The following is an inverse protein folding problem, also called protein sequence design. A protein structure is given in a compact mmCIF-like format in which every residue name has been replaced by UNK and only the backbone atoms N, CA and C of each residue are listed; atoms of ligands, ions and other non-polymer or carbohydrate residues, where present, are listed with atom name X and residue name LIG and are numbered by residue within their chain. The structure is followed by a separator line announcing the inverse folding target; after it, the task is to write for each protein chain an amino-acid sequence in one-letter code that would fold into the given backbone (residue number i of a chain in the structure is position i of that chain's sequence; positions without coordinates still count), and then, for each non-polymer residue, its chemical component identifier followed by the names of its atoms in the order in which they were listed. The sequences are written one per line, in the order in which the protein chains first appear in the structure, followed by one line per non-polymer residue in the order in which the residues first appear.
data_IF_843929045916
#
_entry.id   IF_843929045916
#
_cell.length_a   1.000
_cell.length_b   1.000
_cell.length_c   1.000
_cell.angle_alpha   90.00
_cell.angle_beta   90.00
_cell.angle_gamma   90.00
#
_symmetry.space_group_name_H-M   'P 1'
#
loop_
_entity.id
_entity.type
_entity.pdbx_description
1 polymer ?
#
# COMPACT_ATOMS: atom_id res chain seq x y z
N UNK A 1 -15.98 21.71 0.74
CA UNK A 1 -15.16 20.59 0.97
C UNK A 1 -15.26 18.80 1.20
N UNK A 2 -15.38 19.05 2.62
CA UNK A 2 -16.20 17.66 3.43
C UNK A 2 -17.27 16.99 3.11
N UNK A 3 -18.69 17.97 3.69
CA UNK A 3 -19.97 17.83 2.38
C UNK A 3 -20.05 17.15 1.45
N UNK A 4 -19.18 17.80 0.35
CA UNK A 4 -18.98 17.12 -1.18
C UNK A 4 -18.60 15.35 -1.15
N UNK A 5 -17.03 15.73 -0.61
CA UNK A 5 -16.49 14.46 -0.38
C UNK A 5 -17.10 13.72 -0.01
N UNK A 6 -17.74 13.66 1.06
CA UNK A 6 -18.69 12.85 1.29
C UNK A 6 -19.66 11.92 0.91
N UNK A 7 -20.47 12.80 0.16
CA UNK A 7 -21.61 12.74 -1.08
C UNK A 7 -21.08 11.94 -2.20
N UNK A 8 -19.91 12.69 -2.70
CA UNK A 8 -19.47 11.99 -3.88
C UNK A 8 -18.13 11.28 -3.90
N UNK A 9 -17.95 11.12 -3.00
CA UNK A 9 -16.35 10.67 -2.81
C UNK A 9 -15.25 11.17 -3.41
N UNK A 10 -15.45 12.22 -4.03
CA UNK A 10 -14.34 13.36 -4.39
C UNK A 10 -14.76 14.83 -4.70
N UNK A 11 -13.24 15.70 -4.59
CA UNK A 11 -13.47 16.56 -4.41
C UNK A 11 -12.43 17.44 -5.47
N UNK A 12 -12.57 18.68 -6.27
CA UNK A 12 -11.23 18.78 -6.82
C UNK A 12 -11.16 20.32 -6.28
N UNK A 13 -9.86 20.86 -5.85
CA UNK A 13 -9.01 21.75 -5.65
C UNK A 13 -8.60 22.37 -6.54
N UNK A 14 -9.37 23.82 -7.26
CA UNK A 14 -9.03 24.52 -8.29
C UNK A 14 -7.69 25.12 -8.93
N UNK A 15 -6.91 25.27 -9.73
CA UNK A 15 -5.64 26.09 -9.45
C UNK A 15 -5.00 25.85 -8.21
N UNK A 16 -4.65 24.82 -7.53
CA UNK A 16 -4.02 24.65 -6.30
C UNK A 16 -2.20 25.65 -7.01
N UNK A 17 -1.85 24.87 -7.47
CA UNK A 17 -0.37 25.19 -8.11
C UNK A 17 -0.80 25.95 -9.05
N UNK A 18 0.48 27.03 -9.06
CA UNK A 18 0.53 27.56 -10.34
C UNK A 18 1.41 26.72 -11.29
N UNK A 19 1.24 27.76 -12.82
CA UNK A 19 1.89 27.20 -13.73
C UNK A 19 3.73 26.71 -14.17
N UNK A 20 4.76 27.69 -12.92
CA UNK A 20 5.57 27.44 -12.50
C UNK A 20 5.70 26.26 -11.72
N UNK A 21 4.95 25.97 -10.63
CA UNK A 21 4.88 24.99 -9.72
C UNK A 21 4.88 23.60 -10.43
N UNK A 22 3.61 23.02 -10.96
CA UNK A 22 3.44 22.63 -12.02
C UNK A 22 4.64 22.40 -12.66
N UNK A 23 5.31 23.15 -13.49
CA UNK A 23 6.70 22.62 -14.55
C UNK A 23 7.79 22.52 -13.71
N UNK A 24 7.81 22.76 -12.74
CA UNK A 24 9.21 22.55 -11.57
C UNK A 24 8.80 21.26 -11.07
N UNK A 25 7.81 20.62 -10.82
CA UNK A 25 7.57 19.05 -10.85
C UNK A 25 7.87 18.52 -11.84
N UNK A 26 6.94 19.01 -13.25
CA UNK A 26 6.81 17.99 -14.14
C UNK A 26 7.89 17.76 -14.78
N UNK A 27 9.40 19.16 -14.67
CA UNK A 27 10.00 18.68 -15.71
C UNK A 27 11.21 17.65 -15.41
N UNK A 28 11.50 17.27 -14.48
CA UNK A 28 12.16 16.10 -13.90
C UNK A 28 11.84 15.12 -14.10
N UNK A 29 10.61 14.82 -14.11
CA UNK A 29 10.04 13.49 -14.30
C UNK A 29 9.44 13.43 -15.57
N UNK A 30 9.84 14.24 -16.51
CA UNK A 30 9.31 14.29 -17.89
C UNK A 30 10.99 13.56 -18.67
N UNK A 31 12.14 14.20 -17.67
CA UNK A 31 13.29 14.22 -18.53
C UNK A 31 13.61 12.98 -18.05
N UNK A 32 12.97 12.26 -16.91
CA UNK A 32 12.99 11.18 -16.80
C UNK A 32 12.38 9.99 -17.62
N UNK A 33 11.26 10.23 -17.69
CA UNK A 33 10.78 9.27 -19.13
C UNK A 33 11.53 9.52 -20.52
N UNK A 34 11.89 10.49 -21.02
CA UNK A 34 12.82 10.50 -21.95
C UNK A 34 14.31 9.62 -21.98
N UNK A 35 15.24 9.69 -20.98
CA UNK A 35 15.91 9.31 -20.98
C UNK A 35 15.89 7.44 -20.55
N UNK A 36 14.47 6.65 -20.83
CA UNK A 36 14.67 5.81 -20.35
C UNK A 36 14.27 5.55 -18.57
N UNK A 37 14.54 6.31 -18.30
CA UNK A 37 14.86 5.65 -16.48
C UNK A 37 13.59 6.19 -15.81
N UNK A 38 12.37 4.97 -15.81
CA UNK A 38 11.01 5.06 -15.24
C UNK A 38 10.72 3.74 -15.40
N UNK A 39 9.97 3.15 -14.19
CA UNK A 39 10.39 1.75 -13.56
C UNK A 39 9.50 0.68 -14.71
N UNK A 40 8.96 1.08 -15.75
CA UNK A 40 7.65 0.04 -16.62
C UNK A 40 8.67 -0.03 -17.93
N UNK A 41 9.90 0.40 -18.24
CA UNK A 41 10.64 0.73 -19.42
C UNK A 41 10.89 -1.04 -19.66
N UNK A 42 11.07 -1.70 -19.44
CA UNK A 42 11.71 -2.90 -19.68
C UNK A 42 10.23 -4.08 -19.52
N UNK A 43 9.31 -3.74 -19.31
CA UNK A 43 8.04 -4.38 -19.62
C UNK A 43 6.77 -4.08 -20.48
N UNK A 44 7.34 -3.56 -21.89
CA UNK A 44 6.42 -3.01 -22.55
C UNK A 44 6.77 -2.04 -23.50
N UNK A 45 6.28 -1.81 -24.56
CA UNK A 45 6.93 -0.98 -25.47
C UNK A 45 7.21 0.67 -25.21
N UNK A 46 8.76 0.79 -25.36
CA UNK A 46 9.38 2.14 -24.42
C UNK A 46 8.53 3.67 -25.00
N UNK A 47 8.70 4.28 -24.22
CA UNK A 47 7.81 5.63 -23.93
C UNK A 47 9.26 6.38 -25.54
N UNK A 48 8.58 6.77 -26.23
CA UNK A 48 7.32 7.43 -26.57
C UNK A 48 6.03 6.64 -26.81
N UNK A 49 6.26 5.35 -27.72
CA UNK A 49 5.57 4.54 -28.12
C UNK A 49 4.10 4.58 -27.56
N UNK A 50 2.72 4.34 -28.00
CA UNK A 50 1.57 4.19 -27.16
C UNK A 50 1.65 2.81 -25.82
N UNK A 51 1.15 3.63 -24.78
CA UNK A 51 1.50 2.47 -23.72
C UNK A 51 0.87 3.35 -22.18
N UNK A 52 1.10 2.76 -21.30
CA UNK A 52 1.34 3.75 -19.72
C UNK A 52 2.16 3.08 -19.13
N UNK A 53 3.14 4.59 -18.97
CA UNK A 53 4.46 4.30 -18.90
C UNK A 53 4.55 4.84 -17.27
N UNK A 54 5.61 4.49 -16.28
CA UNK A 54 5.39 4.44 -15.22
C UNK A 54 6.53 4.69 -14.39
N UNK A 55 6.24 5.69 -13.26
CA UNK A 55 7.90 5.63 -12.43
C UNK A 55 7.16 6.57 -11.27
N UNK A 56 7.61 5.52 -10.39
CA UNK A 56 8.20 5.78 -8.36
C UNK A 56 8.44 6.57 -7.96
N UNK A 57 8.86 6.13 -6.94
CA UNK A 57 9.35 7.44 -5.70
C UNK A 57 11.06 7.85 -5.67
N UNK A 58 11.48 7.31 -7.17
CA UNK A 58 13.41 7.26 -7.24
C UNK A 58 13.43 8.28 -8.03
N UNK A 59 12.28 9.09 -8.52
CA UNK A 59 13.00 10.54 -8.76
C UNK A 59 12.81 11.45 -7.77
N UNK A 60 12.35 10.99 -6.42
CA UNK A 60 12.29 11.85 -5.28
C UNK A 60 14.01 11.62 -4.95
N UNK A 61 14.52 10.81 -4.69
CA UNK A 61 15.93 10.92 -4.82
C UNK A 61 17.04 12.01 -5.07
N UNK A 62 16.85 12.22 -6.55
CA UNK A 62 17.65 13.07 -7.26
C UNK A 62 17.04 14.10 -7.36
N UNK A 63 15.73 14.06 -6.83
CA UNK A 63 14.82 15.70 -7.17
C UNK A 63 13.78 15.75 -6.04
N UNK A 64 14.24 16.08 -4.64
CA UNK A 64 13.50 15.92 -3.12
C UNK A 64 13.10 17.55 -3.17
N UNK A 65 13.72 18.30 -4.08
CA UNK A 65 12.92 19.57 -4.54
C UNK A 65 11.37 19.43 -4.87
N UNK A 66 11.23 18.69 -5.63
CA UNK A 66 9.70 18.84 -6.46
C UNK A 66 9.13 18.18 -5.09
N UNK A 67 9.34 17.84 -3.91
CA UNK A 67 8.17 17.50 -3.22
C UNK A 67 7.61 18.84 -1.99
N UNK A 68 8.29 19.88 -2.30
CA UNK A 68 7.37 21.30 -2.01
C UNK A 68 6.16 21.49 -2.51
N UNK A 69 6.18 21.23 -4.22
CA UNK A 69 5.32 21.77 -4.83
C UNK A 69 3.93 20.43 -5.44
N UNK A 70 4.40 18.95 -4.30
CA UNK A 70 3.82 18.12 -4.75
C UNK A 70 2.88 17.43 -3.09
N UNK A 71 4.04 16.15 -2.70
CA UNK A 71 3.49 15.55 -1.73
C UNK A 71 3.69 16.49 -0.42
N UNK A 72 4.25 17.82 -0.13
CA UNK A 72 4.29 18.29 0.86
C UNK A 72 3.97 19.92 0.87
N UNK A 73 2.86 20.15 -0.83
CA UNK A 73 2.38 21.42 -0.56
C UNK A 73 1.25 21.58 0.67
N UNK A 74 1.48 22.65 0.95
CA UNK A 74 0.40 23.39 2.11
C UNK A 74 -1.09 23.14 2.54
N UNK A 75 -1.64 23.59 1.01
CA UNK A 75 -2.97 23.60 0.68
C UNK A 75 -3.11 22.12 0.02
N UNK A 76 -2.60 21.27 -0.40
CA UNK A 76 -2.97 20.26 -0.73
C UNK A 76 -2.94 19.02 0.61
N UNK A 77 -1.70 18.71 1.54
CA UNK A 77 -1.87 18.51 2.44
C UNK A 77 -3.11 19.01 3.81
N UNK A 78 -2.67 19.97 4.10
CA UNK A 78 -4.31 20.66 4.61
C UNK A 78 -6.10 20.40 4.13
N UNK A 79 -5.99 20.03 3.27
CA UNK A 79 -7.43 19.54 2.33
C UNK A 79 -6.93 17.71 2.77
N UNK A 80 -6.36 17.06 2.57
CA UNK A 80 -6.46 15.73 2.95
C UNK A 80 -6.37 15.53 4.70
N UNK A 81 -5.71 16.51 5.43
CA UNK A 81 -5.11 15.62 6.83
C UNK A 81 -6.91 16.44 7.47
N UNK A 82 -7.61 17.51 7.00
CA UNK A 82 -8.88 17.90 7.06
C UNK A 82 -10.03 16.66 6.93
N UNK A 83 -9.88 16.49 5.32
CA UNK A 83 -10.79 15.23 4.99
C UNK A 83 -10.58 13.75 5.65
N UNK A 84 -9.33 14.08 6.60
CA UNK A 84 -9.38 12.53 7.08
C UNK A 84 -9.76 12.69 8.73
N UNK A 85 -9.38 14.03 8.97
CA UNK A 85 -9.75 14.25 10.69
C UNK A 85 -8.48 14.03 11.47
N UNK A 86 -7.35 13.93 10.96
CA UNK A 86 -6.08 13.04 11.62
C UNK A 86 -4.96 13.43 10.34
N UNK A 87 -3.97 13.46 10.87
CA UNK A 87 -2.30 13.74 9.96
C UNK A 87 -2.44 12.14 9.06
N UNK A 88 -1.63 12.89 7.57
CA UNK A 88 -1.87 11.82 6.64
C UNK A 88 -0.60 11.38 6.45
N UNK A 89 -0.52 10.20 5.81
CA UNK A 89 0.80 9.61 5.45
C UNK A 89 0.90 9.02 3.99
N UNK A 90 2.14 9.28 3.29
CA UNK A 90 1.97 9.01 1.86
C UNK A 90 1.96 7.56 1.61
N UNK A 91 0.89 7.02 1.45
CA UNK A 91 1.04 5.27 0.62
C UNK A 91 1.89 5.21 -0.75
N UNK A 92 1.68 6.16 -1.82
CA UNK A 92 2.60 6.27 -3.17
C UNK A 92 2.47 7.57 -3.14
N UNK A 93 3.51 7.55 -4.41
CA UNK A 93 3.83 8.88 -5.22
C UNK A 93 4.57 7.95 -6.50
N UNK A 94 3.36 8.20 -7.74
CA UNK A 94 3.60 7.84 -9.08
C UNK A 94 3.27 8.55 -10.15
N UNK A 95 4.31 8.71 -11.08
CA UNK A 95 3.86 9.66 -12.23
C UNK A 95 3.38 8.56 -13.21
N UNK A 96 2.42 8.87 -13.85
CA UNK A 96 1.87 8.05 -15.05
C UNK A 96 1.71 9.25 -16.95
N UNK A 97 2.47 8.42 -17.14
CA UNK A 97 2.48 9.38 -18.74
C UNK A 97 2.14 8.22 -19.95
N UNK A 98 1.03 8.59 -20.59
CA UNK A 98 -0.11 7.98 -21.45
C UNK A 98 0.11 8.81 -22.81
N UNK A 99 1.35 8.26 -23.73
CA UNK A 99 1.37 9.38 -25.29
C UNK A 99 0.26 9.02 -25.51
N UNK A 100 0.35 9.71 -27.03
CA UNK A 100 -0.77 9.34 -27.78
C UNK A 100 -1.40 8.13 -28.54
N UNK A 101 -2.55 7.54 -28.41
CA UNK A 101 -2.56 6.55 -28.37
C UNK A 101 -2.60 5.54 -27.58
N UNK A 102 -2.43 5.60 -26.22
CA UNK A 102 -2.37 5.20 -25.29
C UNK A 102 -4.13 4.75 -24.88
N UNK A 103 -4.59 3.23 -24.41
CA UNK A 103 -5.62 3.00 -24.41
C UNK A 103 -6.24 2.76 -25.57
N UNK A 104 -6.13 2.79 -27.08
CA UNK A 104 -6.40 2.92 -28.58
C UNK A 104 -6.00 0.92 -28.50
N UNK A 105 -7.05 0.27 -28.65
CA UNK A 105 -6.29 -1.00 -28.99
C UNK A 105 -7.35 -1.88 -29.33
N UNK A 106 -7.16 -2.83 -30.53
CA UNK A 106 -8.45 -3.54 -31.20
C UNK A 106 -9.39 -3.96 -30.60
N UNK A 107 -8.85 -4.62 -29.04
CA UNK A 107 -9.40 -5.35 -28.28
C UNK A 107 -9.89 -4.52 -27.02
N UNK A 108 -10.65 -4.64 -26.57
CA UNK A 108 -11.49 -3.62 -25.34
C UNK A 108 -10.10 -3.85 -24.33
N UNK A 109 -9.39 -3.06 -23.78
CA UNK A 109 -8.32 -2.82 -23.21
C UNK A 109 -8.24 -3.58 -21.60
N UNK A 110 -8.67 -4.75 -21.44
CA UNK A 110 -9.11 -5.19 -20.14
C UNK A 110 -8.13 -5.11 -18.85
N UNK A 111 -6.71 -4.33 -19.29
CA UNK A 111 -6.02 -4.09 -18.12
C UNK A 111 -5.43 -2.84 -17.90
N UNK A 112 -6.28 -1.97 -16.91
CA UNK A 112 -6.41 -1.08 -16.65
C UNK A 112 -7.27 0.58 -17.62
N UNK A 113 -8.34 -0.27 -18.11
CA UNK A 113 -8.65 0.81 -19.42
C UNK A 113 -10.54 0.36 -18.25
N UNK A 114 -10.90 -0.21 -17.71
CA UNK A 114 -12.20 -0.87 -16.99
C UNK A 114 -12.48 0.64 -15.76
N UNK A 115 -13.26 0.96 -15.44
CA UNK A 115 -13.78 0.96 -14.67
C UNK A 115 -12.90 0.57 -13.53
N UNK A 116 -12.52 0.64 -11.98
CA UNK A 116 -12.16 0.40 -10.82
C UNK A 116 -11.94 1.08 -9.90
N UNK A 117 -11.72 0.47 -8.19
CA UNK A 117 -11.27 1.03 -7.21
C UNK A 117 -10.06 0.30 -7.21
N UNK A 118 -9.21 0.48 -6.11
CA UNK A 118 -7.71 0.94 -5.75
C UNK A 118 -7.35 -0.20 -4.41
N UNK A 119 -8.30 0.34 -3.84
CA UNK A 119 -8.61 -1.46 -2.60
C UNK A 119 -8.16 -2.52 -3.23
N UNK A 120 -7.25 -3.12 -2.08
CA UNK A 120 -6.26 -4.86 -2.91
C UNK A 120 -5.52 -4.80 -2.35
N UNK A 121 -5.93 -6.18 -1.10
CA UNK A 121 -5.12 -6.26 0.27
C UNK A 121 -3.57 -7.02 -0.40
N UNK A 122 -3.65 -6.47 -1.52
CA UNK A 122 -2.50 -7.64 -2.16
C UNK A 122 -1.05 -6.49 -1.81
N UNK A 123 -1.45 -5.30 -2.10
CA UNK A 123 -0.62 -4.54 -2.41
C UNK A 123 0.00 -3.57 -1.37
N UNK A 124 0.72 -3.06 -1.18
CA UNK A 124 1.05 -1.99 0.06
C UNK A 124 0.67 -0.56 -0.25
N UNK A 125 0.33 0.09 -1.52
CA UNK A 125 -0.24 0.90 -1.84
C UNK A 125 -1.68 1.02 -1.77
N UNK A 126 -2.23 -0.42 -1.65
CA UNK A 126 -3.80 -0.49 -1.35
C UNK A 126 -4.39 -1.41 -0.59
N UNK A 127 -3.66 -1.82 0.24
CA UNK A 127 -4.35 -2.32 1.82
C UNK A 127 -4.50 -1.50 2.44
N UNK A 128 -5.33 -0.48 2.52
CA UNK A 128 -5.91 0.58 3.51
C UNK A 128 -7.19 0.61 3.73
N UNK A 129 -7.49 0.94 4.47
CA UNK A 129 -9.14 1.31 4.70
C UNK A 129 -9.76 2.93 4.53
N UNK A 130 -8.98 3.67 5.41
CA UNK A 130 -9.57 4.78 5.37
C UNK A 130 -8.04 5.52 4.59
N UNK A 131 -8.46 5.97 3.53
CA UNK A 131 -7.41 6.32 2.43
C UNK A 131 -7.94 7.15 1.47
N UNK A 132 -6.99 7.80 0.10
CA UNK A 132 -7.87 8.86 -0.71
C UNK A 132 -6.42 9.06 -1.47
N UNK A 133 -6.54 9.15 -2.86
CA UNK A 133 -5.70 9.84 -3.94
C UNK A 133 -5.69 11.11 -3.87
N UNK A 134 -4.49 11.91 -4.26
CA UNK A 134 -3.82 13.58 -4.57
C UNK A 134 -3.89 12.65 -5.73
N UNK A 135 -4.50 13.39 -6.96
CA UNK A 135 -3.98 13.39 -8.56
C UNK A 135 -3.67 15.08 -8.83
N UNK A 136 -2.46 15.25 -9.48
CA UNK A 136 -2.03 16.57 -10.00
C UNK A 136 -1.99 16.29 -11.87
N UNK A 137 -2.73 16.88 -12.53
CA UNK A 137 -2.56 16.77 -13.95
C UNK A 137 -1.20 17.67 -14.24
N UNK A 138 -0.48 17.49 -15.65
CA UNK A 138 0.15 18.03 -15.51
C UNK A 138 0.30 18.98 -16.93
N UNK A 139 -1.11 18.79 -17.65
CA UNK A 139 -2.01 19.12 -18.97
C UNK A 139 -3.20 19.41 -18.36
N UNK A 140 -4.10 20.13 -18.85
CA UNK A 140 -5.69 19.74 -19.35
C UNK A 140 -6.16 18.24 -19.39
N UNK A 141 -6.28 17.56 -19.12
CA UNK A 141 -7.59 16.54 -18.89
C UNK A 141 -8.65 16.51 -19.94
N UNK A 142 -8.68 17.15 -20.97
CA UNK A 142 -9.08 17.14 -21.87
C UNK A 142 -10.46 15.92 -22.24
N UNK A 143 -11.21 15.90 -23.26
CA UNK A 143 -12.01 14.41 -23.86
C UNK A 143 -10.83 14.01 -24.39
N UNK A 144 -10.06 14.82 -25.60
CA UNK A 144 -8.93 13.90 -26.59
C UNK A 144 -7.48 13.90 -25.75
N UNK A 145 -7.35 14.15 -24.45
CA UNK A 145 -6.04 13.92 -24.14
C UNK A 145 -6.54 12.78 -23.13
N UNK A 146 -7.60 12.25 -22.94
CA UNK A 146 -8.08 11.18 -22.04
C UNK A 146 -8.63 11.71 -20.57
N UNK A 147 -9.72 12.10 -20.46
CA UNK A 147 -10.00 12.84 -18.68
C UNK A 147 -9.76 11.20 -17.96
N UNK A 148 -9.44 11.43 -16.24
CA UNK A 148 -9.80 10.78 -15.26
C UNK A 148 -11.28 10.92 -14.92
N UNK A 149 -12.46 9.77 -15.56
CA UNK A 149 -13.60 10.06 -14.91
C UNK A 149 -13.90 9.16 -13.44
N UNK A 150 -14.64 9.68 -13.03
CA UNK A 150 -15.17 9.07 -11.54
C UNK A 150 -16.83 8.73 -11.67
N UNK A 151 -17.20 7.84 -10.70
CA UNK A 151 -19.00 7.65 -10.47
C UNK A 151 -19.04 7.86 -9.27
N UNK A 152 -19.46 9.10 -8.81
CA UNK A 152 -20.28 9.80 -7.66
C UNK A 152 -20.77 9.28 -6.85
N UNK A 153 -20.24 9.11 -5.19
CA UNK A 153 -21.07 7.95 -4.41
C UNK A 153 -20.67 6.76 -4.65
N UNK A 154 -19.96 5.93 -5.66
CA UNK A 154 -19.38 4.53 -5.38
C UNK A 154 -18.79 3.85 -4.42
N UNK A 155 -17.96 4.94 -3.74
CA UNK A 155 -17.65 4.70 -2.33
C UNK A 155 -18.27 4.55 -1.79
N UNK A 156 -19.29 4.61 -1.38
CA UNK A 156 -20.37 4.27 -0.44
C UNK A 156 -21.06 2.80 -0.50
N UNK A 157 -20.58 2.19 -1.71
CA UNK A 157 -21.28 0.62 -1.79
C UNK A 157 -19.87 -0.42 -1.25
N UNK A 158 -18.93 0.47 -1.18
CA UNK A 158 -17.95 -0.35 0.06
C UNK A 158 -18.29 -0.14 1.25
N UNK A 159 -18.35 -1.36 2.74
CA UNK A 159 -18.79 -1.12 3.97
C UNK A 159 -17.00 -1.91 4.51
N UNK A 160 -16.89 -0.79 5.56
CA UNK A 160 -15.89 -1.46 6.67
C UNK A 160 -16.82 -2.13 7.56
N UNK A 161 -16.07 -3.41 7.89
CA UNK A 161 -17.07 -4.59 8.52
C UNK A 161 -16.56 -3.92 10.23
N UNK A 162 -17.44 -4.28 11.34
CA UNK A 162 -17.04 -4.47 12.53
C UNK A 162 -15.87 -4.92 12.84
N UNK A 163 -14.55 -5.00 13.55
CA UNK A 163 -13.31 -5.72 14.23
C UNK A 163 -13.88 -6.85 14.41
N UNK A 164 -13.00 -8.11 14.11
CA UNK A 164 -12.62 -9.24 15.23
C UNK A 164 -12.30 -9.22 16.15
N UNK A 165 -11.59 -8.24 16.57
CA UNK A 165 -11.03 -7.71 17.74
C UNK A 165 -9.30 -7.26 17.21
N UNK A 166 -9.10 -7.75 16.56
CA UNK A 166 -7.98 -7.41 15.96
C UNK A 166 -7.51 -6.93 14.15
N UNK A 167 -8.30 -7.10 13.67
CA UNK A 167 -8.59 -6.93 12.15
C UNK A 167 -10.21 -6.30 11.66
N UNK A 168 -9.81 -5.65 10.45
CA UNK A 168 -11.99 -5.42 10.41
C UNK A 168 -12.11 -5.83 8.64
N UNK A 169 -12.97 -6.90 8.44
CA UNK A 169 -13.30 -7.30 6.90
C UNK A 169 -14.19 -6.31 6.08
N UNK A 170 -13.87 -6.15 5.29
CA UNK A 170 -13.99 -5.35 4.17
C UNK A 170 -15.44 -5.80 3.03
N UNK A 171 -16.66 -5.67 3.09
CA UNK A 171 -17.69 -5.89 2.08
C UNK A 171 -16.98 -4.56 1.05
N UNK A 172 -16.48 -5.50 -0.16
CA UNK A 172 -15.96 -4.89 -1.14
C UNK A 172 -16.76 -4.85 -2.46
N UNK A 173 -17.59 -3.76 -2.78
CA UNK A 173 -17.95 -3.74 -3.70
C UNK A 173 -17.77 -4.17 -5.00
N UNK A 174 -18.97 -4.85 -5.69
CA UNK A 174 -18.06 -5.44 -7.22
C UNK A 174 -18.61 -4.50 -8.08
N UNK A 175 -17.34 -3.95 -9.10
CA UNK A 175 -17.59 -3.01 -9.93
C UNK A 175 -18.28 -3.86 -11.37
N UNK A 176 -19.75 -3.00 -11.76
CA UNK A 176 -20.19 -3.40 -12.58
C UNK A 176 -19.47 -3.17 -14.22
N UNK A 177 -20.38 -3.48 -14.97
CA UNK A 177 -19.89 -3.33 -16.14
C UNK A 177 -20.02 -1.39 -16.37
N UNK A 178 -19.22 -1.11 -17.36
CA UNK A 178 -19.15 -0.05 -17.63
C UNK A 178 -20.53 0.54 -17.80
N UNK A 179 -21.19 0.02 -18.87
CA UNK A 179 -22.51 0.50 -18.84
C UNK A 179 -23.21 0.98 -18.37
N UNK A 180 -23.32 -0.08 -17.17
CA UNK A 180 -24.10 0.10 -16.31
C UNK A 180 -23.99 1.62 -14.72
N UNK A 181 -22.86 1.66 -14.96
CA UNK A 181 -22.07 2.83 -13.87
C UNK A 181 -22.35 4.45 -14.75
N UNK A 182 -22.78 5.42 -14.08
CA UNK A 182 -22.16 6.26 -14.16
C UNK A 182 -21.11 7.21 -14.28
N UNK A 183 -20.36 7.57 -15.30
CA UNK A 183 -19.03 8.58 -14.99
C UNK A 183 -18.97 9.16 -15.60
N UNK A 184 -18.48 10.44 -14.77
CA UNK A 184 -18.59 12.04 -15.06
C UNK A 184 -17.24 12.48 -15.59
N UNK A 185 -16.77 13.39 -16.29
CA UNK A 185 -15.18 14.02 -15.89
C UNK A 185 -15.34 14.65 -15.51
N UNK A 186 -14.47 15.35 -14.07
CA UNK A 186 -14.09 16.23 -13.53
C UNK A 186 -13.66 17.27 -14.06
N UNK A 187 -13.42 17.46 -15.58
CA UNK A 187 -13.09 18.67 -16.10
C UNK A 187 -11.29 18.88 -15.52
N UNK A 188 -10.65 18.32 -15.46
CA UNK A 188 -9.00 18.34 -14.44
C UNK A 188 -8.39 19.50 -15.50
N UNK A 189 -7.98 20.52 -14.91
CA UNK A 189 -6.98 21.72 -15.55
C UNK A 189 -5.05 21.11 -15.29
N UNK A 190 -4.63 21.91 -15.73
CA UNK A 190 -3.30 22.20 -15.09
C UNK A 190 -3.54 22.66 -14.07
N UNK A 191 -2.60 22.16 -12.74
CA UNK A 191 -2.54 22.94 -11.71
C UNK A 191 -3.68 22.99 -10.22
N UNK A 192 -4.74 21.77 -10.96
CA UNK A 192 -5.61 21.65 -10.40
C UNK A 192 -5.22 19.84 -9.32
N UNK A 193 -6.05 19.91 -8.31
CA UNK A 193 -5.56 18.68 -7.63
C UNK A 193 -7.06 18.01 -7.00
N UNK A 194 -7.30 16.63 -7.93
CA UNK A 194 -8.30 15.80 -7.53
C UNK A 194 -7.76 15.32 -6.46
N UNK A 195 -8.93 14.92 -5.17
CA UNK A 195 -8.86 14.44 -4.07
C UNK A 195 -10.02 13.25 -4.50
N UNK A 196 -9.99 12.32 -4.14
CA UNK A 196 -11.09 11.03 -4.42
C UNK A 196 -10.64 9.91 -3.34
N UNK A 197 -11.65 9.30 -2.96
CA UNK A 197 -11.89 8.19 -1.76
C UNK A 197 -11.34 7.31 -2.33
N UNK A 198 -10.43 6.30 -1.61
CA UNK A 198 -9.74 5.07 -2.01
C UNK A 198 -10.54 4.01 -2.66
N UNK A 199 -11.90 3.88 -1.99
CA UNK A 199 -13.52 2.89 -2.83
C UNK A 199 -14.32 3.59 -4.09
N UNK A 200 -13.45 5.03 -4.40
CA UNK A 200 -14.31 5.23 -5.89
C UNK A 200 -13.98 5.15 -6.81
N UNK A 201 -14.81 4.71 -8.02
CA UNK A 201 -14.73 3.59 -8.86
C UNK A 201 -14.70 5.06 -9.79
N UNK A 202 -13.47 4.85 -11.03
CA UNK A 202 -12.74 5.99 -11.59
C UNK A 202 -12.28 4.93 -12.71
N UNK A 203 -12.19 5.77 -14.10
CA UNK A 203 -11.45 5.05 -15.39
C UNK A 203 -11.06 6.33 -16.17
N UNK A 204 -9.78 6.09 -15.99
CA UNK A 204 -8.78 6.49 -16.74
C UNK A 204 -9.16 6.59 -18.75
N UNK A 205 -10.19 7.36 -18.86
CA UNK A 205 -10.19 7.21 -20.55
C UNK A 205 -9.17 7.37 -20.92
N UNK A 206 -9.21 6.67 -22.83
CA UNK A 206 -7.84 6.50 -23.95
C UNK A 206 -7.61 8.31 -24.24
N UNK A 207 -6.18 7.98 -24.69
CA UNK A 207 -5.68 9.27 -25.17
C UNK A 207 -5.78 9.25 -26.51
N UNK A 208 -7.01 10.64 -26.95
CA UNK A 208 -7.15 9.96 -28.54
C UNK A 208 -6.77 11.40 -29.04
N UNK A 209 -5.67 12.30 -28.38
CA UNK A 209 -4.96 13.58 -28.93
C UNK A 209 -3.72 12.84 -29.44
N UNK A 210 -3.03 14.18 -29.75
CA UNK A 210 -1.35 14.29 -30.26
C UNK A 210 -0.66 14.93 -29.12
N UNK A 211 -0.74 14.63 -28.24
CA UNK A 211 0.00 15.12 -26.84
C UNK A 211 0.02 14.31 -26.00
N UNK A 212 0.77 14.15 -25.20
CA UNK A 212 1.06 13.46 -23.99
C UNK A 212 0.23 13.67 -22.69
N UNK A 213 -0.58 12.69 -22.17
CA UNK A 213 -0.94 12.88 -20.79
C UNK A 213 -0.15 12.49 -20.06
N UNK A 214 0.03 13.66 -19.01
CA UNK A 214 0.74 12.87 -17.76
C UNK A 214 0.53 13.80 -16.20
N UNK A 215 0.53 13.08 -15.16
CA UNK A 215 0.50 13.56 -14.01
C UNK A 215 0.67 12.79 -13.03
N UNK A 216 1.14 13.30 -11.79
CA UNK A 216 1.39 12.74 -10.35
C UNK A 216 0.14 12.11 -9.77
N UNK A 217 0.21 11.14 -9.39
CA UNK A 217 -0.70 10.44 -8.45
C UNK A 217 -0.33 9.54 -7.43
N UNK A 218 -0.66 10.85 -6.13
CA UNK A 218 -0.12 10.32 -4.78
C UNK A 218 -1.22 9.89 -4.28
N UNK A 219 -0.97 8.46 -3.40
CA UNK A 219 -1.83 8.28 -2.49
C UNK A 219 -1.67 8.40 -1.39
N UNK A 220 -3.02 8.78 -0.37
CA UNK A 220 -2.87 8.83 1.52
C UNK A 220 -3.31 8.42 2.46
N UNK A 221 -3.09 8.05 3.37
CA UNK A 221 -3.58 7.47 4.16
C UNK A 221 -3.72 7.98 5.64
N UNK A 222 -5.10 7.83 6.28
CA UNK A 222 -4.69 8.03 7.25
C UNK A 222 -3.68 7.34 8.99
N UNK A 223 -3.25 8.28 9.39
CA UNK A 223 -2.23 7.99 10.40
C UNK A 223 -2.97 6.31 11.33
N UNK A 224 -4.33 6.36 11.14
CA UNK A 224 -4.78 5.50 11.75
C UNK A 224 -5.25 3.95 11.51
N UNK A 225 -4.68 4.13 9.84
CA UNK A 225 -5.16 2.78 9.22
C UNK A 225 -3.98 2.86 8.20
N UNK A 226 -3.50 1.96 8.97
CA UNK A 226 -2.06 1.69 8.26
C UNK A 226 -2.09 0.75 6.96
N UNK A 227 -1.36 -0.22 6.19
CA UNK A 227 -1.42 -0.82 5.11
C UNK A 227 -1.33 -2.21 5.78
N UNK A 228 -1.98 -3.15 5.26
CA UNK A 228 -1.99 -4.42 6.04
C UNK A 228 -0.64 -5.16 5.60
N UNK A 229 -0.03 -4.63 4.32
CA UNK A 229 1.04 -5.21 3.52
C UNK A 229 2.45 -4.75 4.52
N UNK A 230 1.97 -3.88 5.08
CA UNK A 230 3.15 -2.56 5.40
C UNK A 230 3.51 -1.32 3.84
N UNK A 231 4.30 -0.34 4.75
CA UNK A 231 4.03 0.90 3.98
C UNK A 231 5.66 0.52 2.97
N UNK A 232 5.40 1.69 1.89
CA UNK A 232 6.01 1.76 0.91
C UNK A 232 7.15 2.38 1.42
N UNK A 233 8.57 1.66 1.59
CA UNK A 233 9.43 2.48 1.48
C UNK A 233 10.26 3.51 0.73
N UNK A 234 10.33 5.01 1.25
CA UNK A 234 11.18 5.74 0.03
C UNK A 234 12.32 6.56 0.34
N UNK A 235 12.98 6.80 -0.56
CA UNK A 235 14.38 7.22 -0.55
C UNK A 235 14.55 8.62 0.65
N UNK A 236 15.39 8.13 1.37
CA UNK A 236 16.01 9.02 2.52
C UNK A 236 16.35 10.74 2.12
N UNK A 237 16.83 11.18 0.81
CA UNK A 237 17.11 12.12 0.57
C UNK A 237 15.60 13.36 0.72
N UNK A 238 14.32 12.42 0.24
CA UNK A 238 12.96 13.27 0.89
C UNK A 238 12.68 13.27 2.07
N UNK A 239 13.01 12.86 2.63
CA UNK A 239 12.89 12.83 4.22
C UNK A 239 13.56 14.12 4.82
N UNK A 240 14.76 13.75 4.30
CA UNK A 240 15.83 14.69 4.98
C UNK A 240 15.49 16.30 4.47
N UNK A 241 14.94 16.28 3.11
CA UNK A 241 14.48 17.75 2.41
C UNK A 241 13.51 18.23 2.83
N UNK A 242 12.70 17.49 3.50
CA UNK A 242 10.93 17.97 4.41
C UNK A 242 11.23 18.53 5.32
N UNK A 243 10.66 19.72 5.43
CA UNK A 243 10.38 20.48 6.45
C UNK A 243 9.96 19.18 8.06
N UNK A 244 10.50 19.43 9.46
CA UNK A 244 9.83 18.76 10.12
C UNK A 244 8.42 18.71 10.76
N UNK A 245 7.78 19.49 10.14
CA UNK A 245 6.24 19.31 10.10
C UNK A 245 4.93 18.49 9.25
N UNK A 246 6.84 18.14 8.12
CA UNK A 246 6.21 17.17 7.13
C UNK A 246 6.32 15.74 6.79
N UNK A 247 7.67 15.60 7.55
CA UNK A 247 8.66 14.32 7.64
C UNK A 247 7.29 13.09 8.04
N UNK A 248 6.39 13.74 8.89
CA UNK A 248 5.07 12.27 9.34
C UNK A 248 4.97 11.69 7.48
N UNK A 249 4.86 12.71 6.40
CA UNK A 249 4.53 12.35 5.37
C UNK A 249 4.79 11.24 4.86
N UNK A 250 6.29 11.23 5.24
CA UNK A 250 7.51 9.96 4.67
C UNK A 250 8.16 9.41 5.79
N UNK A 251 7.72 8.96 6.62
CA UNK A 251 8.17 8.27 7.79
C UNK A 251 9.11 7.02 7.40
N UNK A 252 8.67 6.48 6.57
CA UNK A 252 9.56 5.07 6.58
C UNK A 252 10.29 5.33 5.01
N UNK A 253 11.46 5.41 5.28
CA UNK A 253 12.52 5.37 4.08
C UNK A 253 13.78 5.06 4.78
N UNK A 254 15.07 4.90 3.58
CA UNK A 254 16.17 4.48 3.36
C UNK A 254 17.34 5.02 2.81
N UNK A 255 18.48 5.11 3.19
CA UNK A 255 19.48 6.25 2.26
C UNK A 255 20.38 4.98 1.49
N UNK A 256 20.40 3.49 1.66
CA UNK A 256 20.96 2.81 1.03
C UNK A 256 20.47 2.02 -0.68
N UNK A 257 19.72 3.06 -0.86
CA UNK A 257 19.29 2.73 -2.59
C UNK A 257 18.43 1.81 -2.75
N UNK A 258 17.85 0.79 -1.29
CA UNK A 258 16.88 0.00 -1.70
C UNK A 258 15.39 0.35 -1.04
N UNK A 259 14.93 1.19 -2.08
CA UNK A 259 13.65 1.89 -1.79
C UNK A 259 12.55 1.60 -2.79
N UNK A 260 11.40 2.16 -2.84
CA UNK A 260 10.99 1.38 -3.54
C UNK A 260 10.58 1.60 -4.50
N UNK A 261 11.34 0.48 -5.91
CA UNK A 261 11.74 0.67 -7.46
C UNK A 261 11.51 -0.51 -8.09
N UNK A 262 11.28 -0.51 -9.31
CA UNK A 262 11.82 -1.40 -9.81
C UNK A 262 12.93 -1.31 -11.27
N UNK A 263 13.68 -1.92 -11.20
CA UNK A 263 14.71 -1.90 -12.43
C UNK A 263 14.41 -2.76 -13.53
N UNK A 264 15.26 -3.83 -13.13
CA UNK A 264 14.90 -5.51 -13.58
C UNK A 264 14.00 -5.70 -12.93
N UNK A 265 14.39 -6.02 -11.45
CA UNK A 265 13.94 -6.72 -10.53
C UNK A 265 13.15 -5.81 -9.06
N UNK A 266 12.72 -6.21 -8.81
CA UNK A 266 12.45 -5.14 -7.08
C UNK A 266 14.17 -5.63 -6.27
N UNK A 267 14.23 -4.30 -5.75
CA UNK A 267 15.19 -4.43 -5.46
C UNK A 267 15.10 -4.18 -3.95
N UNK A 268 14.60 -5.60 -2.74
CA UNK A 268 14.34 -6.12 -1.63
C UNK A 268 14.67 -4.80 -0.54
N UNK A 269 12.86 -4.75 -0.45
CA UNK A 269 13.24 -3.32 0.65
C UNK A 269 13.33 -3.62 2.02
N UNK A 270 12.72 -4.61 2.26
CA UNK A 270 12.93 -5.57 3.67
C UNK A 270 13.66 -6.62 3.41
N UNK A 271 14.71 -7.06 4.75
CA UNK A 271 15.47 -7.80 4.59
C UNK A 271 15.01 -9.04 5.36
N UNK A 272 13.85 -8.82 6.69
CA UNK A 272 13.16 -9.83 7.48
C UNK A 272 12.35 -9.67 7.84
N UNK A 273 10.58 -10.32 8.09
CA UNK A 273 9.77 -10.34 8.61
C UNK A 273 9.74 -11.32 9.74
N UNK A 274 9.12 -10.33 10.80
CA UNK A 274 8.95 -11.01 12.00
C UNK A 274 7.35 -11.12 12.72
N UNK A 275 7.08 -12.24 13.10
CA UNK A 275 5.37 -12.79 12.70
C UNK A 275 4.60 -12.63 14.39
N UNK A 276 4.07 -11.87 15.48
CA UNK A 276 3.21 -11.94 16.23
C UNK A 276 2.18 -13.16 15.88
N UNK A 277 1.98 -14.16 16.10
CA UNK A 277 1.24 -15.42 15.66
C UNK A 277 0.14 -15.39 17.09
N UNK A 278 -1.07 -15.15 17.36
CA UNK A 278 -1.53 -15.22 18.47
C UNK A 278 -3.02 -16.50 18.08
N UNK A 279 -2.94 -17.60 18.86
CA UNK A 279 -4.33 -18.43 19.15
C UNK A 279 -5.60 -18.14 19.83
N UNK A 280 -6.60 -19.08 19.63
CA UNK A 280 -7.99 -18.68 20.51
C UNK A 280 -7.91 -18.30 21.28
N UNK A 281 -7.15 -18.48 22.18
CA UNK A 281 -6.56 -18.37 23.74
C UNK A 281 -5.89 -16.87 24.15
N UNK A 282 -5.61 -16.57 23.41
CA UNK A 282 -4.74 -15.43 23.38
C UNK A 282 -3.43 -15.17 23.50
N UNK A 283 -2.57 -16.89 23.10
CA UNK A 283 -1.55 -17.18 23.48
C UNK A 283 -0.41 -16.90 22.03
N UNK A 284 0.98 -16.31 22.37
CA UNK A 284 1.80 -16.03 21.25
C UNK A 284 2.45 -17.16 21.52
N UNK A 285 2.62 -17.55 19.95
CA UNK A 285 3.39 -18.38 19.47
C UNK A 285 5.37 -17.89 19.51
N UNK A 286 6.28 -18.28 20.45
CA UNK A 286 7.41 -18.33 20.19
C UNK A 286 8.21 -19.18 20.05
N UNK A 287 9.69 -18.89 19.24
CA UNK A 287 10.30 -20.36 18.78
C UNK A 287 11.88 -20.04 20.04
N UNK A 288 12.77 -21.14 20.18
CA UNK A 288 13.62 -21.08 20.83
C UNK A 288 13.57 -22.39 22.12
N UNK A 289 14.26 -21.88 23.04
CA UNK A 289 14.80 -22.98 24.47
C UNK A 289 14.77 -21.91 25.53
N UNK A 290 14.63 -22.79 27.06
CA UNK A 290 14.80 -22.13 27.69
C UNK A 290 16.83 -21.86 28.13
N UNK A 291 17.37 -22.41 27.15
CA UNK A 291 19.20 -22.02 27.18
C UNK A 291 19.36 -20.80 26.64
N UNK A 292 18.89 -20.68 25.55
CA UNK A 292 19.27 -20.40 24.39
C UNK A 292 18.20 -18.32 24.28
N UNK A 293 17.08 -18.87 24.94
CA UNK A 293 16.14 -17.50 24.95
C UNK A 293 14.70 -18.15 24.05
N UNK A 294 13.92 -17.32 24.00
CA UNK A 294 12.40 -17.51 23.37
C UNK A 294 12.26 -16.12 22.60
N UNK A 295 12.00 -16.16 21.16
CA UNK A 295 11.66 -14.51 20.39
C UNK A 295 10.89 -14.98 19.58
N UNK A 296 9.67 -14.58 18.84
CA UNK A 296 8.96 -14.77 17.52
C UNK A 296 9.36 -14.89 16.33
N UNK A 297 8.58 -16.11 15.98
CA UNK A 297 8.86 -16.17 14.18
C UNK A 297 9.24 -15.20 13.79
N UNK A 298 10.58 -15.58 12.64
CA UNK A 298 11.69 -14.78 12.23
C UNK A 298 11.77 -15.23 10.32
N UNK A 299 11.35 -14.92 9.54
CA UNK A 299 11.81 -15.32 8.41
C UNK A 299 12.55 -14.62 7.65
N UNK A 300 13.20 -14.49 6.56
CA UNK A 300 13.99 -14.00 5.01
C UNK A 300 12.68 -13.42 4.38
N UNK A 301 12.92 -12.02 4.71
CA UNK A 301 12.15 -11.55 3.85
C UNK A 301 12.32 -11.18 2.17
N UNK A 302 11.48 -11.36 1.02
CA UNK A 302 12.33 -11.10 -0.18
C UNK A 302 10.70 -10.79 -0.84
N UNK A 303 10.98 -9.58 -2.16
CA UNK A 303 10.15 -9.18 -2.75
C UNK A 303 9.68 -10.78 -3.76
N UNK A 304 8.52 -10.38 -4.23
CA UNK A 304 8.27 -11.59 -5.66
C UNK A 304 8.57 -10.73 -6.40
N UNK A 305 9.31 -12.38 -7.27
CA UNK A 305 10.04 -11.65 -8.22
C UNK A 305 9.45 -11.53 -9.92
N UNK A 306 8.18 -11.28 -9.66
CA UNK A 306 7.25 -10.78 -10.56
C UNK A 306 6.32 -9.59 -10.36
N UNK A 307 6.57 -9.30 -9.09
CA UNK A 307 6.16 -7.94 -8.19
C UNK A 307 6.47 -6.54 -9.22
N UNK A 308 5.24 -5.66 -9.37
CA UNK A 308 5.58 -4.52 -10.25
C UNK A 308 5.51 -3.63 -9.36
N UNK A 309 5.81 -2.49 -9.97
CA UNK A 309 6.26 -0.87 -8.89
C UNK A 309 5.04 -0.96 -8.05
N UNK A 310 4.03 -1.47 -7.84
CA UNK A 310 2.78 -1.41 -7.04
C UNK A 310 2.85 -2.46 -5.86
N UNK A 311 3.14 -3.64 -5.84
CA UNK A 311 3.66 -4.80 -5.32
C UNK A 311 4.86 -4.21 -4.33
N UNK A 312 5.67 -3.42 -5.15
CA UNK A 312 7.24 -2.79 -4.23
C UNK A 312 6.62 -2.74 -2.48
N UNK A 313 7.94 -3.33 -1.48
CA UNK A 313 8.04 -3.38 -0.45
C UNK A 313 7.05 -4.57 0.29
N UNK A 314 6.16 -5.04 -0.33
CA UNK A 314 5.28 -6.55 -0.24
C UNK A 314 5.91 -7.50 -0.19
N UNK A 315 6.56 -8.24 1.46
CA UNK A 315 7.38 -9.00 1.25
C UNK A 315 6.46 -10.47 1.90
N UNK A 316 5.11 -10.25 1.95
CA UNK A 316 4.14 -11.51 2.60
C UNK A 316 4.04 -12.62 1.78
N UNK A 317 4.52 -12.57 0.81
CA UNK A 317 4.78 -14.34 0.05
C UNK A 317 5.94 -14.93 0.39
N UNK A 318 6.96 -14.28 1.04
CA UNK A 318 8.50 -15.16 1.30
C UNK A 318 7.68 -15.82 2.71
N UNK A 319 7.40 -14.87 3.63
CA UNK A 319 6.89 -14.78 5.12
C UNK A 319 5.85 -15.83 5.07
N UNK A 320 4.93 -16.09 4.27
CA UNK A 320 3.96 -17.53 4.29
C UNK A 320 4.84 -18.47 4.06
N UNK A 321 6.03 -18.42 3.07
CA UNK A 321 6.58 -19.61 2.94
C UNK A 321 7.48 -20.02 3.79
N UNK A 322 7.91 -19.44 4.00
CA UNK A 322 8.77 -19.64 5.47
C UNK A 322 7.88 -19.95 6.78
N UNK A 323 7.04 -19.67 6.90
CA UNK A 323 5.97 -20.30 8.19
C UNK A 323 5.13 -22.01 7.25
N UNK A 324 5.14 -21.87 6.30
CA UNK A 324 4.53 -23.34 5.77
C UNK A 324 5.87 -23.98 5.77
N UNK A 325 7.13 -23.76 5.39
CA UNK A 325 8.27 -24.55 5.43
C UNK A 325 8.61 -25.08 6.11
N UNK A 326 9.17 -24.31 6.99
CA UNK A 326 9.85 -24.22 8.79
C UNK A 326 9.03 -23.85 9.82
N UNK A 327 7.72 -23.74 10.06
CA UNK A 327 6.71 -24.08 11.12
C UNK A 327 5.45 -25.51 11.11
N UNK A 328 5.30 -25.46 9.29
CA UNK A 328 4.25 -26.14 9.08
C UNK A 328 2.87 -25.17 9.25
N UNK A 329 2.98 -24.16 9.43
CA UNK A 329 2.02 -23.08 9.35
C UNK A 329 1.42 -22.71 8.19
N UNK A 330 0.29 -23.00 7.85
CA UNK A 330 -0.64 -22.31 6.65
C UNK A 330 -0.91 -20.83 7.22
N UNK A 331 -0.57 -19.77 6.82
CA UNK A 331 -0.97 -18.31 7.24
C UNK A 331 -1.95 -17.94 6.63
N UNK A 332 -3.69 -17.96 6.38
CA UNK A 332 -4.21 -17.29 5.11
C UNK A 332 -3.99 -15.63 5.01
N UNK A 333 -3.57 -15.29 6.19
CA UNK A 333 -3.57 -13.48 6.04
C UNK A 333 -2.45 -13.02 6.71
N UNK A 334 -1.90 -11.46 6.82
CA UNK A 334 -0.96 -11.00 7.92
C UNK A 334 -2.02 -9.53 7.81
N UNK A 335 -1.43 -8.70 9.01
CA UNK A 335 -1.33 -7.48 9.47
C UNK A 335 -0.59 -7.21 9.64
N UNK A 336 0.22 -5.77 8.91
CA UNK A 336 1.58 -4.87 9.84
C UNK A 336 1.04 -4.45 11.25
N UNK A 337 2.20 -4.01 11.69
CA UNK A 337 2.38 -3.54 13.15
C UNK A 337 2.89 -2.61 13.14
N UNK A 338 4.56 -2.62 13.11
CA UNK A 338 5.72 -1.71 12.71
C UNK A 338 6.53 -2.57 11.53
N UNK A 339 7.23 -1.31 11.05
CA UNK A 339 8.78 -1.59 10.58
C UNK A 339 9.78 -1.02 11.76
N UNK A 340 11.15 -2.04 11.88
CA UNK A 340 11.87 -1.81 12.31
C UNK A 340 13.13 -1.44 11.97
N UNK A 341 14.32 -0.42 12.11
CA UNK A 341 15.33 -0.18 11.75
C UNK A 341 16.16 -0.02 11.86
N UNK A 342 17.22 -0.48 12.05
CA UNK A 342 18.69 -0.50 12.45
C UNK A 342 19.13 0.32 11.06
N UNK A 343 20.38 1.52 11.95
CA UNK A 343 21.18 1.94 10.72
C UNK A 343 22.68 0.80 10.54
N UNK A 344 23.49 1.37 9.49
CA UNK A 344 24.10 0.00 8.78
C UNK A 344 25.30 0.21 10.18
N UNK A 345 25.80 -1.42 9.98
CA UNK A 345 26.82 -1.57 10.90
C UNK A 345 28.08 -1.26 10.85
N UNK A 346 28.27 -1.08 9.09
CA UNK A 346 29.28 0.03 8.88
C UNK A 346 29.13 0.35 7.64
N UNK A 347 30.31 1.53 7.05
CA UNK A 347 29.77 2.49 5.89
C UNK A 347 29.55 1.46 4.67
N UNK A 348 29.87 0.63 4.64
CA UNK A 348 29.33 -0.35 3.18
C UNK A 348 28.23 -1.69 3.96
N UNK A 349 27.83 -1.60 4.98
CA UNK A 349 26.79 -2.61 4.94
C UNK A 349 25.52 -1.64 4.62
N UNK A 350 24.64 -2.30 4.26
CA UNK A 350 23.38 -1.50 4.05
C UNK A 350 22.54 -1.33 5.30
N UNK A 351 21.36 -0.30 5.15
CA UNK A 351 20.52 -0.42 6.15
C UNK A 351 19.45 -1.99 6.54
N UNK A 352 19.37 -2.06 7.73
CA UNK A 352 18.80 -2.95 8.07
C UNK A 352 17.31 -2.71 8.65
N UNK A 353 15.95 -3.48 8.05
CA UNK A 353 14.48 -3.23 7.97
C UNK A 353 14.06 -4.75 8.30
N UNK A 354 12.91 -4.59 9.52
CA UNK A 354 12.50 -5.75 10.03
C UNK A 354 11.18 -5.29 9.65
N UNK A 355 10.10 -6.16 9.10
CA UNK A 355 8.49 -5.67 9.03
C UNK A 355 7.88 -6.63 10.14
N UNK A 356 7.28 -6.13 11.25
CA UNK A 356 6.96 -6.99 12.44
C UNK A 356 4.89 -7.08 11.54
N UNK A 357 4.75 -8.50 11.50
CA UNK A 357 3.36 -8.55 11.26
C UNK A 357 2.25 -8.94 12.72
N UNK A 358 1.09 -9.01 12.05
CA UNK A 358 0.29 -9.92 13.57
C UNK A 358 -1.17 -10.81 12.71
N UNK A 359 -0.80 -12.19 13.37
CA UNK A 359 -1.60 -13.21 12.83
C UNK A 359 -2.12 -13.26 13.94
N UNK A 360 -3.65 -13.96 13.65
CA UNK A 360 -4.65 -14.37 14.97
C UNK A 360 -5.50 -15.92 13.83
N UNK A 361 -5.11 -17.03 14.49
CA UNK A 361 -5.16 -18.43 14.70
C UNK A 361 -6.83 -18.24 15.10
N UNK A 362 -8.30 -19.13 14.52
CA UNK A 362 -9.56 -18.77 14.65
C UNK A 362 -9.58 -20.44 15.44
N UNK A 363 -8.44 -20.94 15.85
CA UNK A 363 -8.83 -22.18 16.67
C UNK A 363 -7.36 -22.34 17.59
N UNK A 364 -7.47 -23.59 18.17
CA UNK A 364 -6.70 -24.21 19.65
C UNK A 364 -5.48 -24.28 18.73
N UNK A 365 -4.50 -23.45 19.43
CA UNK A 365 -2.97 -23.69 18.95
C UNK A 365 -2.48 -24.63 18.41
N UNK A 366 -2.05 -24.84 17.06
CA UNK A 366 -1.73 -26.19 16.24
C UNK A 366 -0.52 -26.62 16.86
N UNK A 367 -0.16 -28.26 16.46
CA UNK A 367 1.11 -28.95 16.60
C UNK A 367 2.29 -27.93 15.11
N UNK A 368 3.26 -27.86 15.78
CA UNK A 368 4.33 -27.08 14.73
C UNK A 368 4.94 -28.24 14.48
N UNK A 369 5.50 -28.50 13.00
CA UNK A 369 6.98 -29.52 12.47
C UNK A 369 8.24 -27.98 12.39
N UNK A 370 8.65 -28.46 13.43
CA UNK A 370 10.26 -27.71 13.68
C UNK A 370 11.07 -28.86 13.13
N UNK A 371 11.89 -28.30 12.23
CA UNK A 371 13.48 -29.13 12.16
C UNK A 371 14.05 -28.93 13.18
N UNK A 372 14.73 -27.96 13.85
CA UNK A 372 15.19 -27.71 14.90
C UNK A 372 14.93 -26.70 15.83
N UNK A 373 15.17 -26.75 16.99
CA UNK A 373 14.49 -26.21 17.90
C UNK A 373 12.94 -26.38 18.58
N UNK A 374 13.10 -25.77 19.87
CA UNK A 374 11.41 -25.76 20.71
C UNK A 374 10.72 -24.65 20.11
N UNK A 375 9.33 -24.88 20.36
CA UNK A 375 7.96 -23.70 20.89
C UNK A 375 7.60 -23.58 22.22
N UNK A 376 6.70 -22.58 22.11
CA UNK A 376 6.45 -22.70 22.73
C UNK A 376 4.89 -21.49 22.49
N UNK A 377 3.58 -21.82 23.54
CA UNK A 377 2.38 -20.79 22.87
C UNK A 377 2.46 -20.22 24.55
N UNK A 378 2.81 -18.74 25.05
CA UNK A 378 2.63 -18.23 25.89
C UNK A 378 1.98 -17.31 26.25
N UNK A 379 0.99 -17.13 27.05
CA UNK A 379 0.40 -15.91 27.45
C UNK A 379 0.80 -14.78 27.79
N UNK A 380 0.42 -13.75 28.19
CA UNK A 380 0.92 -12.47 28.25
C UNK A 380 1.63 -12.55 29.52
N UNK A 381 1.01 -13.45 30.59
CA UNK A 381 1.59 -13.29 31.94
C UNK A 381 3.14 -14.05 31.43
N UNK A 382 2.84 -15.15 30.53
CA UNK A 382 3.73 -15.76 30.33
C UNK A 382 4.92 -15.31 30.02
N UNK A 383 4.85 -14.65 28.89
CA UNK A 383 5.83 -13.46 28.32
C UNK A 383 6.75 -11.92 29.36
N UNK A 384 5.84 -12.02 30.07
CA UNK A 384 6.18 -11.08 31.03
C UNK A 384 7.48 -11.55 31.84
N UNK A 385 6.94 -12.60 32.55
CA UNK A 385 7.79 -13.78 33.31
C UNK A 385 9.02 -13.72 32.37
N UNK A 386 9.22 -13.93 31.05
CA UNK A 386 10.01 -14.15 30.27
C UNK A 386 11.22 -13.08 30.11
N UNK A 387 10.38 -11.98 30.09
CA UNK A 387 10.98 -11.09 29.63
C UNK A 387 11.68 -10.50 31.05
N UNK A 388 11.35 -10.63 32.25
CA UNK A 388 11.56 -10.65 34.00
C UNK A 388 12.74 -11.24 34.25
N UNK A 389 12.83 -12.79 33.58
CA UNK A 389 14.26 -13.35 33.56
C UNK A 389 14.90 -13.46 32.62
N UNK A 390 14.94 -12.16 31.39
CA UNK A 390 15.83 -12.07 30.09
C UNK A 390 16.31 -13.20 29.19
N UNK A 391 14.57 -14.35 29.12
CA UNK A 391 14.76 -15.17 28.35
C UNK A 391 13.55 -14.97 27.34
N UNK A 392 13.17 -13.76 27.10
CA UNK A 392 12.59 -13.52 25.77
C UNK A 392 13.47 -11.94 24.65
N UNK A 393 14.12 -12.62 23.81
CA UNK A 393 14.19 -11.45 22.98
C UNK A 393 14.02 -10.64 22.48
N UNK A 394 14.22 -9.56 22.75
CA UNK A 394 13.25 -8.36 22.67
C UNK A 394 12.26 -7.98 23.16
N UNK A 395 12.09 -8.62 24.15
CA UNK A 395 11.01 -8.96 25.03
C UNK A 395 9.98 -7.59 25.43
N UNK A 396 10.90 -6.36 25.63
CA UNK A 396 9.68 -5.21 25.85
C UNK A 396 8.89 -4.71 24.60
N UNK A 397 9.40 -4.77 23.41
CA UNK A 397 9.00 -4.41 22.10
C UNK A 397 7.77 -5.67 21.70
N UNK A 398 8.26 -6.98 21.87
CA UNK A 398 7.12 -7.47 22.07
C UNK A 398 6.01 -7.68 22.77
N UNK A 399 6.51 -7.22 23.89
CA UNK A 399 5.24 -6.99 24.94
C UNK A 399 4.36 -5.43 23.91
N UNK A 400 5.32 -4.88 23.83
CA UNK A 400 4.13 -3.60 23.25
C UNK A 400 3.43 -4.05 21.98
N UNK A 401 4.11 -4.81 21.19
CA UNK A 401 3.27 -5.31 19.99
C UNK A 401 2.17 -5.98 19.87
N UNK A 402 2.57 -6.74 21.35
CA UNK A 402 0.96 -7.56 21.63
C UNK A 402 0.16 -6.70 22.31
N UNK A 403 0.30 -5.78 22.94
CA UNK A 403 -0.58 -4.78 23.25
C UNK A 403 -1.38 -4.05 22.33
N UNK A 404 -0.45 -2.93 21.37
CA UNK A 404 -1.14 -2.93 20.11
C UNK A 404 -1.69 -3.54 19.28
N UNK A 405 -1.77 -4.80 18.89
CA UNK A 405 -2.20 -5.64 18.41
C UNK A 405 -3.40 -5.90 18.97
N UNK A 406 -3.40 -6.41 20.32
CA UNK A 406 -4.43 -7.35 21.14
C UNK A 406 -5.88 -5.98 21.49
N UNK A 407 -4.97 -4.52 21.70
CA UNK A 407 -6.09 -3.41 21.63
C UNK A 407 -6.45 -2.52 20.66
N UNK A 408 -6.09 -2.76 19.52
CA UNK A 408 -6.10 -2.17 18.31
C UNK A 408 -5.66 -0.94 18.18
N UNK A 409 -4.47 -0.61 18.78
CA UNK A 409 -3.62 0.61 19.25
C UNK A 409 -2.63 0.50 18.15
N UNK A 410 -1.74 1.89 18.27
CA UNK A 410 -0.85 2.38 17.26
C UNK A 410 0.67 2.26 18.13
N UNK A 411 1.71 2.91 18.31
CA UNK A 411 3.01 2.78 19.03
C UNK A 411 2.56 4.11 19.92
N UNK A 412 1.75 5.27 19.60
CA UNK A 412 1.82 6.35 20.87
C UNK A 412 -0.01 6.03 21.39
N UNK A 413 -0.20 4.67 21.60
CA UNK A 413 -1.61 4.29 22.38
C UNK A 413 -3.03 4.55 21.33
N UNK A 414 -2.55 5.28 20.39
CA UNK A 414 -4.27 5.46 19.45
C UNK A 414 -4.76 4.50 18.54
N UNK A 415 -6.24 4.52 18.88
CA UNK A 415 -6.55 3.21 17.91
C UNK A 415 -6.70 3.61 16.48
N UNK A 416 -6.40 2.53 16.20
CA UNK A 416 -5.99 1.79 14.87
C UNK A 416 -7.26 0.95 14.03
N UNK A 417 -7.46 1.20 12.74
CA UNK A 417 -8.21 0.24 11.40
C UNK A 417 -7.39 -0.71 10.99
N UNK A 418 -7.04 -1.73 10.74
CA UNK A 418 -6.50 -2.30 10.59
C UNK A 418 -6.92 -3.40 9.59
N UNK A 419 -6.38 -4.35 8.64
CA UNK A 419 -7.24 -5.10 7.24
C UNK A 419 -6.36 -6.12 7.62
N UNK A 420 -7.27 -6.90 6.36
CA UNK A 420 -6.41 -7.99 5.91
C UNK A 420 -4.99 -8.01 4.50
N UNK A 421 -3.56 -8.36 5.32
CA UNK A 421 -3.11 -8.11 3.97
C UNK A 421 -2.70 -9.43 3.23
N UNK A 422 -2.23 -9.76 1.80
CA UNK A 422 -1.85 -10.89 1.89
C UNK A 422 -0.85 -10.79 0.81
N UNK A 423 -0.36 -11.61 0.15
CA UNK A 423 0.45 -12.34 -0.97
C UNK A 423 -0.03 -11.49 -2.29
N UNK A 424 0.97 -11.01 -3.11
CA UNK A 424 1.23 -10.40 -4.83
C UNK A 424 -0.07 -11.05 -5.44
N UNK A 425 0.70 -12.84 -5.32
CA UNK A 425 0.25 -13.92 -5.95
C UNK A 425 -0.98 -13.83 -5.79
N UNK A 426 -1.45 -13.32 -4.65
CA UNK A 426 -3.03 -13.95 -4.23
C UNK A 426 -4.12 -12.92 -5.43
N UNK A 427 -3.54 -11.97 -6.17
CA UNK A 427 -4.33 -10.89 -7.01
C UNK A 427 -5.20 -12.11 -7.81
N UNK A 428 -4.91 -12.74 -8.57
CA UNK A 428 -5.93 -14.17 -8.95
C UNK A 428 -7.34 -14.21 -8.10
N UNK A 429 -7.70 -14.21 -7.15
CA UNK A 429 -8.51 -14.86 -6.43
C UNK A 429 -9.39 -13.38 -6.11
N UNK A 430 -8.89 -12.26 -6.26
CA UNK A 430 -9.49 -10.51 -6.10
C UNK A 430 -10.21 -10.55 -7.58
N UNK A 431 -11.59 -10.20 -7.90
CA UNK A 431 -12.31 -9.70 -9.12
C UNK A 431 -13.10 -8.49 -8.84
N UNK A 432 -13.40 -8.29 -7.87
CA UNK A 432 -14.03 -7.58 -7.27
C UNK A 432 -14.31 -5.82 -7.90
N UNK A 433 -12.89 -5.40 -7.94
CA UNK A 433 -12.13 -3.94 -7.76
C UNK A 433 -12.26 -3.53 -9.44
N UNK A 434 -11.97 -4.51 -10.30
CA UNK A 434 -12.16 -4.03 -12.08
C UNK A 434 -13.54 -4.19 -12.21
N UNK A 435 -14.36 -3.78 -13.46
CA UNK A 435 -15.46 -3.60 -14.33
C UNK A 435 -16.04 -5.16 -14.38
N UNK A 436 -17.14 -5.03 -14.69
CA UNK A 436 -17.49 -6.02 -15.39
C UNK A 436 -18.16 -7.93 -14.33
N UNK A 437 -18.13 -7.39 -12.92
CA UNK A 437 -18.84 -8.34 -12.06
C UNK A 437 -20.67 -8.23 -12.18
N UNK A 438 -21.41 -8.94 -11.84
CA UNK A 438 -22.39 -8.96 -11.16
C UNK A 438 -22.61 -7.45 -10.20
N UNK A 439 -23.87 -6.73 -9.78
CA UNK A 439 -23.66 -6.00 -9.08
C UNK A 439 -24.35 -6.69 -7.31
N UNK A 440 -22.94 -5.87 -6.85
CA UNK A 440 -23.09 -7.26 -5.63
C UNK A 440 -21.70 -6.36 -4.79
N UNK A 441 -21.53 -7.02 -3.61
CA UNK A 441 -20.46 -7.19 -2.59
C UNK A 441 -19.40 -8.24 -2.97
N UNK A 442 -18.40 -8.16 -1.69
CA UNK A 442 -17.11 -9.38 -2.02
C UNK A 442 -16.68 -8.88 -0.71
N UNK A 443 -16.37 -10.04 -0.04
CA UNK A 443 -15.55 -10.37 1.37
C UNK A 443 -14.63 -10.09 1.97
N UNK A 444 -13.63 -9.53 1.52
CA UNK A 444 -12.28 -9.49 2.33
C UNK A 444 -12.15 -9.59 3.43
N UNK A 445 -11.64 -10.76 3.80
CA UNK A 445 -11.57 -11.16 5.12
C UNK A 445 -12.10 -12.80 5.35
N UNK A 446 -12.47 -13.23 4.29
CA UNK A 446 -13.16 -14.84 4.79
C UNK A 446 -12.03 -15.53 3.71
N UNK A 447 -11.67 -17.15 3.97
CA UNK A 447 -10.37 -18.14 3.68
C UNK A 447 -11.16 -18.95 3.53
N UNK A 448 -10.65 -20.02 2.66
CA UNK A 448 -11.13 -21.50 2.15
C UNK A 448 -10.02 -22.24 3.64
N UNK A 449 -10.41 -23.51 3.44
CA UNK A 449 -9.52 -25.09 4.40
C UNK A 449 -8.20 -24.57 4.02
N UNK A 450 -7.68 -24.16 2.69
CA UNK A 450 -6.42 -23.90 2.18
C UNK A 450 -5.82 -22.36 2.43
N UNK A 451 -6.08 -21.59 3.29
CA UNK A 451 -5.93 -20.37 3.87
C UNK A 451 -6.13 -19.56 2.44
N UNK A 452 -6.56 -19.79 1.38
CA UNK A 452 -6.69 -19.20 0.34
C UNK A 452 -7.74 -17.76 -0.02
N UNK A 453 -8.12 -16.64 -0.38
CA UNK A 453 -9.29 -16.02 -0.38
C UNK A 453 -10.21 -16.39 -0.80
N UNK A 454 -11.45 -16.53 -0.72
CA UNK A 454 -12.23 -17.24 -1.31
C UNK A 454 -12.65 -16.20 -2.25
N UNK A 455 -13.22 -17.09 -3.22
CA UNK A 455 -13.50 -16.68 -4.95
C UNK A 455 -14.46 -16.12 -4.84
N UNK A 456 -14.79 -14.80 -5.83
CA UNK A 456 -15.99 -14.21 -5.88
C UNK A 456 -16.95 -14.94 -6.69
N UNK A 457 -18.42 -15.76 -5.98
CA UNK A 457 -19.08 -16.06 -6.76
C UNK A 457 -19.44 -15.60 -8.28
N UNK A 458 -19.32 -16.30 -9.10
CA UNK A 458 -19.42 -15.70 -10.55
C UNK A 458 -20.62 -16.00 -10.57
#
# INVERSE_FOLDING_TARGET
MKEEFEKNGYHVLRGVLTETEVDQLAMPIRAAFTRGDYDTFHRGPAYPAAGVHSMGPRVLEDHPEIADVSLAHPKIIEAIEELFGEPATLAQYWSIMRPPGAGLADKPFVNGSGAHYDYKPWRCVGSYVKWMFAVIPFIDYTETAGPLTVSPGSHLKSTLMPSDGRVHPVEAAQVPKASDIELIDPSLKKGDVVLMNGFLWHEPRPNYGNSDRCGLYMKFHAKSSPPACGPTIYPTAVYEHLSDKAKHLVPYHRGDGRFASIEREPVDCIEEGQVLIEDQDEKVLVLGNEADGWHLPRFDAKEDATAMILDACNVMGSIFKGAEEELGLKLPWLSWLVDLARPAAAEDAGEWRCRVYGHRIKTNAPTLKLSDGEYAWMSTDQLKEAVKDNKLTGGADIIKWLHMWQNEEDEDGQPVTRSFGVPSTHVAYFKYNGNGNPEGTYLVGEFDENGLPMPVES
#
